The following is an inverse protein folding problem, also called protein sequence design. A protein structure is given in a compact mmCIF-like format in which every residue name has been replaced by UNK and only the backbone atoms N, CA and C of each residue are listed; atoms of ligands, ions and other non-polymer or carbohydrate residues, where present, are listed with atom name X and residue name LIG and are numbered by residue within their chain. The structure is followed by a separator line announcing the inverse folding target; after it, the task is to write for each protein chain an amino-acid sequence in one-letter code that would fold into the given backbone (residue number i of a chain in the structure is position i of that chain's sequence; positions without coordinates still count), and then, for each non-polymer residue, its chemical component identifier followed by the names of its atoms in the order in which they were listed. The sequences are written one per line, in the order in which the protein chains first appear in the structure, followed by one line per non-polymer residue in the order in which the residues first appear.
data_IF_881067271440
#
_entry.id   IF_881067271440
#
_cell.length_a   1.000
_cell.length_b   1.000
_cell.length_c   1.000
_cell.angle_alpha   90.00
_cell.angle_beta   90.00
_cell.angle_gamma   90.00
#
_symmetry.space_group_name_H-M   'P 1'
#
loop_
_entity.id
_entity.type
_entity.pdbx_description
1 polymer ?
#
# COMPACT_ATOMS: atom_id res chain seq x y z
N UNK A 1 24.35 45.70 -4.89
CA UNK A 1 24.76 44.18 -5.35
C UNK A 1 24.24 43.24 -4.07
N UNK A 2 23.54 44.09 -3.34
CA UNK A 2 23.26 42.84 -2.27
C UNK A 2 21.55 42.16 -2.35
N UNK A 3 20.68 42.50 -3.09
CA UNK A 3 19.32 42.13 -3.40
C UNK A 3 19.84 41.00 -4.03
N UNK A 4 20.69 40.89 -4.77
CA UNK A 4 20.83 40.15 -5.95
C UNK A 4 21.69 38.54 -5.26
N UNK A 5 21.92 38.97 -4.40
CA UNK A 5 22.78 37.57 -3.35
C UNK A 5 22.06 37.11 -2.37
N UNK A 6 20.94 38.04 -2.17
CA UNK A 6 19.85 37.55 -1.30
C UNK A 6 18.75 36.60 -2.11
N UNK A 7 18.20 37.37 -3.04
CA UNK A 7 17.17 36.41 -3.91
C UNK A 7 18.09 35.00 -4.77
N UNK A 8 19.79 35.08 -4.70
CA UNK A 8 20.35 34.07 -5.22
C UNK A 8 20.20 33.13 -3.94
N UNK A 9 20.29 33.13 -2.60
CA UNK A 9 20.73 32.18 -1.96
C UNK A 9 19.18 31.46 -1.76
N UNK A 10 18.18 32.67 -1.80
CA UNK A 10 16.89 31.83 -1.68
C UNK A 10 16.50 31.13 -2.83
N UNK A 11 16.73 31.34 -3.93
CA UNK A 11 16.53 30.20 -5.05
C UNK A 11 17.23 28.63 -5.00
N UNK A 12 18.66 29.05 -4.53
CA UNK A 12 19.45 28.03 -4.02
C UNK A 12 18.71 27.23 -3.24
N UNK A 13 18.26 27.29 -1.99
CA UNK A 13 17.75 26.75 -0.95
C UNK A 13 15.92 25.97 -1.34
N UNK A 14 15.40 26.87 -2.35
CA UNK A 14 14.18 26.10 -3.07
C UNK A 14 14.67 24.83 -3.68
N UNK A 15 15.75 25.03 -4.94
CA UNK A 15 15.73 24.06 -5.18
C UNK A 15 16.43 23.00 -4.42
N UNK A 16 17.35 23.40 -3.71
CA UNK A 16 17.76 22.24 -2.59
C UNK A 16 16.34 21.64 -1.83
N UNK A 17 15.99 22.33 -1.52
CA UNK A 17 14.47 21.58 -0.75
C UNK A 17 14.09 21.05 -1.69
N UNK A 18 13.47 21.49 -3.19
CA UNK A 18 12.46 20.75 -3.71
C UNK A 18 13.37 19.39 -4.28
N UNK A 19 15.24 19.69 -4.89
CA UNK A 19 15.72 18.21 -4.71
C UNK A 19 15.61 17.09 -3.84
N UNK A 20 15.78 17.16 -2.49
CA UNK A 20 15.56 16.52 -1.03
C UNK A 20 14.40 15.91 -0.92
N UNK A 21 13.13 16.86 -1.52
CA UNK A 21 11.80 15.67 -1.48
C UNK A 21 11.87 15.06 -2.66
N UNK A 22 12.01 14.85 -3.71
CA UNK A 22 12.58 13.57 -4.46
C UNK A 22 13.32 12.40 -4.24
N UNK A 23 13.80 12.73 -2.57
CA UNK A 23 14.18 11.59 -2.45
C UNK A 23 13.51 10.53 -0.95
N UNK A 24 12.25 11.48 -1.02
CA UNK A 24 11.42 11.34 0.46
C UNK A 24 10.41 10.04 -0.17
N UNK A 25 10.40 8.50 0.24
CA UNK A 25 9.47 8.09 -0.33
C UNK A 25 8.11 7.76 0.90
N UNK A 26 7.37 7.34 0.45
CA UNK A 26 5.98 7.38 1.60
C UNK A 26 5.74 5.67 1.55
N UNK A 27 4.91 5.30 2.55
CA UNK A 27 4.33 4.12 2.56
C UNK A 27 3.54 3.93 1.55
N UNK A 28 2.80 2.98 0.85
CA UNK A 28 1.34 3.13 -0.06
C UNK A 28 0.59 2.06 0.69
N UNK A 29 -0.64 2.15 1.26
CA UNK A 29 -1.64 1.54 1.34
C UNK A 29 -2.70 1.44 1.08
N UNK A 30 -3.36 0.42 0.19
CA UNK A 30 -4.95 0.40 0.01
C UNK A 30 -5.54 -0.13 0.93
N UNK A 31 -7.07 0.20 0.94
CA UNK A 31 -7.77 0.10 1.69
C UNK A 31 -8.65 -1.39 0.79
N UNK A 32 -9.37 -1.95 1.62
CA UNK A 32 -10.28 -3.38 1.02
C UNK A 32 -10.87 -4.02 2.16
N UNK A 33 -11.98 -4.94 1.23
CA UNK A 33 -12.87 -5.62 2.07
C UNK A 33 -12.09 -7.31 2.70
N UNK A 34 -12.06 -7.56 3.54
CA UNK A 34 -11.83 -8.79 3.96
C UNK A 34 -13.51 -9.53 4.72
N UNK A 35 -13.67 -10.46 3.78
CA UNK A 35 -15.21 -10.61 4.13
C UNK A 35 -14.86 -12.66 4.61
N UNK A 36 -16.00 -12.85 5.56
CA UNK A 36 -15.54 -13.70 6.41
C UNK A 36 -16.68 -14.74 5.99
N UNK A 37 -16.54 -15.95 5.35
CA UNK A 37 -17.98 -16.60 4.25
C UNK A 37 -18.31 -17.81 5.20
N UNK A 38 -17.49 -18.44 5.93
CA UNK A 38 -17.44 -19.34 6.71
C UNK A 38 -16.95 -20.05 8.36
N UNK A 39 -16.51 -19.09 8.88
CA UNK A 39 -16.28 -18.83 10.05
C UNK A 39 -14.59 -18.61 10.58
N UNK A 40 -14.76 -19.72 9.03
CA UNK A 40 -12.64 -20.67 9.30
C UNK A 40 -11.58 -19.72 8.74
N UNK A 41 -12.31 -18.89 7.35
CA UNK A 41 -11.57 -18.51 6.19
C UNK A 41 -12.27 -17.19 6.11
N UNK A 42 -11.33 -16.13 5.78
CA UNK A 42 -11.73 -14.91 5.24
C UNK A 42 -11.18 -14.82 3.74
N UNK A 43 -11.38 -14.19 3.17
CA UNK A 43 -11.44 -14.05 1.33
C UNK A 43 -11.10 -12.16 1.44
N UNK A 44 -9.62 -12.09 0.48
CA UNK A 44 -9.33 -10.75 0.47
C UNK A 44 -9.01 -10.71 -0.84
N UNK A 45 -9.60 -9.75 -2.24
CA UNK A 45 -10.19 -9.59 -3.58
C UNK A 45 -8.74 -8.66 -3.56
N UNK A 46 -7.29 -8.94 -4.00
CA UNK A 46 -6.56 -8.04 -4.78
C UNK A 46 -6.76 -8.16 -6.03
N UNK A 47 -6.29 -6.95 -6.53
CA UNK A 47 -5.73 -6.10 -7.65
C UNK A 47 -3.98 -7.20 -8.42
N UNK A 48 -4.70 -7.26 -9.44
CA UNK A 48 -3.35 -7.54 -10.50
C UNK A 48 -2.32 -7.10 -9.95
N UNK A 49 -1.88 -5.53 -9.97
CA UNK A 49 -1.34 -4.99 -9.47
C UNK A 49 -0.48 -4.80 -8.25
N UNK A 50 -1.66 -4.81 -7.50
CA UNK A 50 -1.32 -5.04 -5.68
C UNK A 50 -0.56 -6.48 -5.66
N UNK A 51 -1.40 -7.64 -6.55
CA UNK A 51 -0.52 -8.89 -5.60
C UNK A 51 1.01 -8.88 -6.70
N UNK A 52 1.25 -8.37 -7.66
CA UNK A 52 2.52 -7.98 -8.57
C UNK A 52 3.47 -7.72 -7.59
N UNK A 53 3.04 -6.64 -6.66
CA UNK A 53 3.71 -5.30 -5.07
C UNK A 53 4.07 -6.36 -4.16
N UNK A 54 3.05 -6.35 -3.76
CA UNK A 54 2.47 -7.59 -2.03
C UNK A 54 3.64 -9.11 -2.25
N UNK A 55 3.53 -9.55 -3.74
CA UNK A 55 4.05 -11.21 -3.78
C UNK A 55 3.13 -12.21 -2.87
N UNK A 56 2.51 -12.44 -2.42
CA UNK A 56 1.99 -13.25 -1.43
C UNK A 56 2.32 -14.33 -1.86
N UNK A 57 2.38 -15.44 -0.77
CA UNK A 57 3.14 -16.50 -0.42
C UNK A 57 1.85 -17.80 0.40
N UNK A 58 1.76 -18.66 0.01
CA UNK A 58 0.85 -19.34 0.51
C UNK A 58 1.88 -19.86 1.89
N UNK A 59 1.24 -20.26 2.86
CA UNK A 59 1.76 -20.38 4.32
C UNK A 59 2.43 -19.43 4.55
N UNK A 60 2.42 -18.06 4.21
CA UNK A 60 2.88 -17.24 4.97
C UNK A 60 1.94 -15.81 5.59
N UNK A 61 2.47 -15.17 6.56
CA UNK A 61 1.73 -14.02 6.84
C UNK A 61 1.68 -13.13 6.62
N UNK A 62 -0.02 -12.85 6.21
CA UNK A 62 -0.39 -11.80 5.95
C UNK A 62 -0.48 -10.26 6.73
N UNK A 63 -0.05 -9.30 6.53
CA UNK A 63 -0.32 -8.35 7.61
C UNK A 63 -1.09 -6.76 7.21
N UNK A 64 -1.90 -6.82 8.11
CA UNK A 64 -2.93 -5.55 7.48
C UNK A 64 -3.39 -4.83 8.96
N UNK A 65 -3.65 -3.60 8.88
CA UNK A 65 -4.31 -2.66 9.60
C UNK A 65 -6.06 -2.44 9.69
N UNK A 66 -6.54 -2.72 10.59
CA UNK A 66 -8.33 -2.70 10.85
C UNK A 66 -8.09 -2.14 12.20
N UNK A 67 -9.03 -0.77 11.95
CA UNK A 67 -9.49 0.63 13.19
C UNK A 67 -7.69 0.72 13.83
N UNK A 68 -6.90 0.95 12.70
CA UNK A 68 -5.68 1.20 13.29
C UNK A 68 -4.93 0.35 14.16
N UNK A 69 -5.36 -0.50 14.22
CA UNK A 69 -4.47 -1.79 15.06
C UNK A 69 -4.36 -2.90 14.11
N UNK A 70 -2.73 -3.02 14.40
CA UNK A 70 -2.09 -4.12 13.37
C UNK A 70 -2.16 -5.61 13.83
N UNK A 71 -2.36 -6.57 12.77
CA UNK A 71 -3.17 -7.79 12.77
C UNK A 71 -2.65 -8.42 11.70
N UNK A 72 -1.96 -9.46 11.63
CA UNK A 72 -1.75 -10.96 10.80
C UNK A 72 -2.73 -11.89 10.79
N UNK A 73 -2.71 -12.49 9.61
CA UNK A 73 -3.38 -13.71 9.30
C UNK A 73 -2.50 -14.80 7.73
N UNK A 74 -2.90 -15.85 8.43
CA UNK A 74 -2.10 -16.95 7.66
C UNK A 74 -3.10 -17.18 6.33
N UNK A 75 -2.10 -16.90 5.37
CA UNK A 75 -2.43 -17.40 3.97
C UNK A 75 -2.78 -18.71 3.71
N UNK A 76 -3.22 -18.90 3.43
CA UNK A 76 -4.10 -20.39 3.32
C UNK A 76 -3.98 -20.81 2.07
N UNK A 77 -4.46 -19.86 0.88
CA UNK A 77 -4.59 -20.54 -0.38
C UNK A 77 -4.65 -19.19 -1.25
N UNK A 78 -4.26 -19.25 -2.68
CA UNK A 78 -4.73 -17.94 -3.35
C UNK A 78 -4.74 -18.41 -4.90
N UNK A 79 -5.90 -17.98 -5.30
CA UNK A 79 -6.94 -18.14 -6.34
C UNK A 79 -6.97 -16.97 -7.37
N UNK A 80 -6.51 -16.82 -8.96
CA UNK A 80 -6.78 -16.53 -9.41
C UNK A 80 -8.43 -15.97 -10.10
N UNK A 81 -8.68 -15.33 -10.75
CA UNK A 81 -10.19 -14.73 -10.61
C UNK A 81 -9.91 -13.75 -12.07
N UNK A 82 -10.86 -13.55 -12.46
CA UNK A 82 -10.97 -12.70 -14.05
C UNK A 82 -10.80 -11.31 -13.64
N UNK A 83 -10.69 -10.90 -13.04
CA UNK A 83 -10.07 -9.32 -12.60
C UNK A 83 -9.46 -8.95 -11.11
N UNK A 84 -8.74 -10.13 -10.77
CA UNK A 84 -7.39 -10.35 -9.41
C UNK A 84 -7.14 -11.44 -9.24
N UNK A 85 -6.36 -11.09 -8.23
CA UNK A 85 -6.33 -12.85 -6.97
C UNK A 85 -7.41 -12.95 -6.17
N UNK A 86 -7.77 -13.78 -5.36
CA UNK A 86 -8.48 -14.28 -4.18
C UNK A 86 -7.48 -14.99 -3.04
N UNK A 87 -7.01 -14.06 -2.22
CA UNK A 87 -6.77 -14.58 -1.18
C UNK A 87 -7.16 -15.26 0.08
N UNK A 88 -7.25 -15.92 0.04
CA UNK A 88 -8.07 -17.02 1.58
C UNK A 88 -7.09 -17.00 2.95
N UNK A 89 -7.29 -16.25 3.73
CA UNK A 89 -6.79 -16.12 5.01
C UNK A 89 -7.04 -16.96 5.91
N UNK A 90 -6.68 -17.42 6.83
CA UNK A 90 -7.29 -17.82 8.37
C UNK A 90 -7.60 -16.92 8.65
N UNK A 91 -8.56 -17.40 9.19
CA UNK A 91 -9.91 -17.07 10.89
C UNK A 91 -9.62 -17.61 12.17
N UNK A 92 -10.04 -16.56 12.85
CA UNK A 92 -10.18 -17.11 14.40
C UNK A 92 -12.37 -17.46 14.67
N UNK A 93 -12.44 -18.47 14.49
CA UNK A 93 -13.71 -18.95 14.72
C UNK A 93 -15.02 -17.94 14.58
N UNK A 94 -14.87 -16.33 13.35
CA UNK A 94 -15.67 -16.19 13.28
C UNK A 94 -16.73 -15.78 12.72
N UNK A 95 -17.55 -14.88 13.19
CA UNK A 95 -19.21 -14.49 12.71
C UNK A 95 -19.03 -14.51 11.15
N UNK A 96 -19.71 -14.79 10.07
CA UNK A 96 -20.04 -14.06 8.75
C UNK A 96 -19.58 -12.78 9.09
N UNK A 97 -18.92 -11.37 8.80
CA UNK A 97 -18.77 -10.19 8.65
C UNK A 97 -17.85 -10.01 7.40
N UNK A 98 -17.62 -8.28 7.19
CA UNK A 98 -17.30 -7.66 6.48
C UNK A 98 -16.45 -7.12 7.24
N UNK A 99 -15.17 -6.88 6.86
CA UNK A 99 -14.23 -5.70 8.06
C UNK A 99 -13.40 -4.90 6.58
N UNK A 100 -13.17 -3.88 7.33
CA UNK A 100 -12.43 -2.70 6.31
C UNK A 100 -11.18 -2.97 6.75
N UNK A 101 -9.94 -2.92 6.15
CA UNK A 101 -8.73 -3.85 5.94
C UNK A 101 -7.70 -2.67 5.02
N UNK A 102 -6.70 -2.15 5.82
CA UNK A 102 -5.53 -1.11 4.50
C UNK A 102 -4.39 -2.29 4.94
N UNK A 103 -3.88 -2.27 3.57
CA UNK A 103 -2.49 -3.53 3.98
C UNK A 103 -1.21 -2.73 2.92
N UNK A 104 -0.18 -2.67 3.67
CA UNK A 104 0.82 -1.87 2.45
C UNK A 104 1.44 -2.77 1.29
N UNK A 105 1.66 -1.86 0.10
CA UNK A 105 1.65 -2.45 -0.53
C UNK A 105 3.01 -2.52 -1.07
N UNK A 106 3.38 -0.79 -1.39
CA UNK A 106 4.78 -0.65 -1.59
C UNK A 106 5.35 0.82 -0.98
N UNK A 107 6.70 1.29 -1.50
CA UNK A 107 6.93 2.71 -1.03
C UNK A 107 6.71 3.60 -2.69
N UNK A 108 6.16 4.58 -2.38
CA UNK A 108 5.98 5.75 -3.73
C UNK A 108 6.43 6.77 -3.36
N UNK A 109 7.21 7.32 -4.07
CA UNK A 109 7.78 8.87 -3.99
C UNK A 109 6.61 9.89 -3.49
N UNK A 110 6.71 10.67 -2.68
CA UNK A 110 6.02 11.59 -2.36
C UNK A 110 5.33 13.00 -2.92
N UNK A 111 6.16 13.02 -4.32
CA UNK A 111 5.51 13.68 -5.31
C UNK A 111 5.09 13.01 -6.56
N UNK A 112 4.88 11.47 -6.34
CA UNK A 112 3.98 10.66 -7.15
C UNK A 112 2.82 10.32 -6.28
N UNK A 113 2.68 10.41 -5.16
CA UNK A 113 1.53 10.49 -4.45
C UNK A 113 0.65 11.55 -4.47
N UNK A 114 1.49 12.55 -4.24
CA UNK A 114 0.47 14.58 -4.34
C UNK A 114 0.21 14.36 -5.49
N UNK A 115 0.51 14.16 -6.63
CA UNK A 115 0.29 14.88 -8.03
C UNK A 115 -0.27 13.91 -8.83
N UNK A 116 -0.42 12.21 -8.33
CA UNK A 116 -0.89 11.17 -9.12
C UNK A 116 0.01 10.77 -10.59
N UNK A 117 0.93 11.75 -10.41
CA UNK A 117 1.69 11.22 -11.60
C UNK A 117 2.99 9.70 -11.37
N UNK A 118 2.09 9.56 -12.03
CA UNK A 118 3.09 7.82 -12.04
C UNK A 118 4.15 8.45 -13.24
N UNK A 119 5.16 8.16 -12.35
CA UNK A 119 6.11 7.84 -13.65
C UNK A 119 6.39 7.07 -14.46
N UNK A 120 5.65 6.67 -15.49
CA UNK A 120 5.04 5.72 -16.33
C UNK A 120 6.63 5.46 -16.75
N UNK A 121 7.06 4.12 -16.01
CA UNK A 121 8.82 3.68 -17.47
C UNK A 121 8.21 3.47 -18.44
N UNK A 122 9.30 4.11 -18.78
CA UNK A 122 9.27 4.38 -19.95
C UNK A 122 10.47 3.11 -20.47
#
# INVERSE_FOLDING_TARGET
MTISLKLSIFCISIIFFISVSFLITIDNYEVNQLVNVDGKSSQLSLSVHSFKKIRPRINSWFEYYKDGNKEWRRIMDIRLRRSGYLLLLSDENGDRSITIISYFVDKVNLWEKLFGIGITEF
#
